data_IF_004341393304
#
_entry.id   IF_004341393304
#
_cell.length_a   1.000
_cell.length_b   1.000
_cell.length_c   1.000
_cell.angle_alpha   90.00
_cell.angle_beta   90.00
_cell.angle_gamma   90.00
#
_symmetry.space_group_name_H-M   'P 1'
#
loop_
_entity.id
_entity.type
_entity.pdbx_description
1 polymer ?
#
# COMPACT_ATOMS: atom_id res chain seq x y z
N UNK A 1 14.87 -15.31 4.78
CA UNK A 1 15.85 -14.52 4.23
C UNK A 1 14.94 -13.60 3.68
N UNK A 2 15.12 -11.67 3.18
CA UNK A 2 13.87 -10.52 3.34
C UNK A 2 14.49 -10.52 1.46
N UNK A 3 12.96 -10.23 1.44
CA UNK A 3 12.15 -9.88 -0.10
C UNK A 3 11.00 -8.85 0.20
N UNK A 4 10.99 -8.62 -1.11
CA UNK A 4 9.68 -7.42 -1.43
C UNK A 4 8.38 -8.61 -0.93
N UNK A 5 7.28 -7.78 -0.54
CA UNK A 5 6.20 -8.65 -0.40
C UNK A 5 5.69 -8.74 -1.79
N UNK A 6 4.89 -10.24 -1.69
CA UNK A 6 3.60 -10.05 -2.84
C UNK A 6 2.47 -9.89 -2.56
N UNK A 7 1.76 -10.20 -3.66
CA UNK A 7 0.15 -9.47 -3.60
C UNK A 7 -0.55 -10.10 -2.51
N UNK A 8 -0.61 -11.56 -2.02
CA UNK A 8 -0.26 -12.41 -0.62
C UNK A 8 -0.28 -12.37 0.29
N UNK A 9 1.43 -11.42 0.38
CA UNK A 9 1.76 -10.97 1.85
C UNK A 9 0.59 -9.83 2.59
N UNK A 10 0.50 -8.73 0.98
CA UNK A 10 -0.18 -7.83 1.63
C UNK A 10 -1.76 -8.27 1.80
N UNK A 11 -2.35 -9.21 1.62
CA UNK A 11 -3.45 -9.39 1.65
C UNK A 11 -3.91 -10.45 2.89
N UNK A 12 -2.67 -11.10 3.33
CA UNK A 12 -2.90 -11.83 4.72
C UNK A 12 -2.58 -10.72 5.42
N UNK A 13 -1.68 -9.58 5.38
CA UNK A 13 -1.68 -8.20 6.71
C UNK A 13 -2.91 -7.79 6.55
N UNK A 14 -3.58 -7.32 5.57
CA UNK A 14 -5.08 -6.63 5.42
C UNK A 14 -5.74 -7.57 6.17
N UNK A 15 -5.49 -9.07 5.77
CA UNK A 15 -6.83 -10.13 6.44
C UNK A 15 -6.60 -10.00 7.96
N UNK A 16 -5.46 -10.18 8.58
CA UNK A 16 -5.01 -10.14 10.06
C UNK A 16 -5.75 -8.51 10.70
N UNK A 17 -5.72 -7.40 9.84
CA UNK A 17 -6.35 -6.37 10.64
C UNK A 17 -7.51 -6.25 10.54
N UNK A 18 -8.63 -7.66 9.99
CA UNK A 18 -9.81 -7.59 10.07
C UNK A 18 -10.60 -7.57 8.83
N UNK A 19 -9.33 -7.66 7.70
CA UNK A 19 -10.43 -7.81 6.37
C UNK A 19 -10.92 -9.31 6.12
N UNK A 20 -12.00 -9.21 5.06
CA UNK A 20 -12.59 -10.27 5.08
C UNK A 20 -11.67 -10.79 3.41
N UNK A 21 -11.75 -12.49 3.81
CA UNK A 21 -10.65 -12.63 2.07
C UNK A 21 -11.56 -12.37 0.93
N UNK A 22 -12.81 -12.07 1.39
CA UNK A 22 -13.66 -11.85 -0.23
C UNK A 22 -13.12 -10.03 -0.78
N UNK A 23 -13.50 -9.85 0.81
CA UNK A 23 -12.63 -7.97 0.61
C UNK A 23 -11.19 -7.91 -0.08
N UNK A 24 -10.44 -8.58 0.70
CA UNK A 24 -9.22 -8.71 -0.05
C UNK A 24 -8.82 -9.30 -1.22
N UNK A 25 -9.42 -9.49 -1.63
CA UNK A 25 -9.51 -10.33 -3.47
C UNK A 25 -9.85 -9.02 -4.30
N UNK A 26 -10.52 -7.77 -3.69
CA UNK A 26 -11.61 -7.63 -5.41
C UNK A 26 -10.11 -6.32 -5.03
N UNK A 27 -10.46 -5.34 -6.32
CA UNK A 27 -9.43 -4.17 -6.68
C UNK A 27 -10.02 -2.98 -6.31
N UNK A 28 -9.50 -1.86 -6.26
CA UNK A 28 -9.81 -0.47 -5.70
C UNK A 28 -9.95 -0.40 -3.96
N UNK A 29 -10.70 0.55 -3.37
CA UNK A 29 -11.18 0.93 -2.13
C UNK A 29 -11.26 -0.64 -1.71
N UNK A 30 -10.98 -1.08 -0.27
CA UNK A 30 -11.52 -2.51 0.20
C UNK A 30 -11.21 -2.25 2.06
N UNK A 31 -11.84 -2.80 2.69
CA UNK A 31 -11.72 -3.00 4.07
C UNK A 31 -12.73 -2.09 4.68
N UNK A 32 -12.57 -1.78 6.19
CA UNK A 32 -13.18 -0.56 6.50
C UNK A 32 -12.45 0.49 7.47
N UNK A 33 -11.18 -0.29 7.94
CA UNK A 33 -10.39 0.74 8.62
C UNK A 33 -8.82 0.21 8.33
N UNK A 34 -8.81 -0.44 7.68
CA UNK A 34 -7.36 -1.50 7.67
C UNK A 34 -5.86 -0.27 6.98
N UNK A 35 -7.04 1.05 6.23
CA UNK A 35 -5.90 2.07 6.03
C UNK A 35 -5.14 2.36 7.14
N UNK A 36 -6.49 2.86 7.88
CA UNK A 36 -5.97 3.81 9.28
C UNK A 36 -5.04 2.92 10.12
N UNK A 37 -5.37 1.78 10.91
CA UNK A 37 -4.49 1.28 11.26
C UNK A 37 -3.04 0.59 10.55
N UNK A 38 -3.00 1.03 9.69
CA UNK A 38 -1.47 0.98 8.63
C UNK A 38 -1.06 2.36 9.07
N UNK A 39 -1.46 3.42 8.80
CA UNK A 39 -0.89 4.47 8.60
C UNK A 39 -0.29 4.78 10.13
N UNK A 40 0.89 5.25 10.09
CA UNK A 40 1.40 6.50 10.89
C UNK A 40 0.44 7.01 11.87
N UNK A 41 0.85 7.28 13.03
CA UNK A 41 0.54 8.50 14.02
C UNK A 41 1.26 9.52 14.08
N UNK A 42 2.18 9.69 13.08
CA UNK A 42 2.56 11.26 12.51
C UNK A 42 2.72 11.06 10.98
N UNK A 43 2.26 12.40 10.23
CA UNK A 43 1.54 12.57 9.57
C UNK A 43 0.23 12.13 8.83
N UNK A 44 -0.20 11.62 9.48
CA UNK A 44 -1.69 11.59 9.36
C UNK A 44 -2.37 11.24 10.92
N UNK A 45 -3.63 11.19 10.81
CA UNK A 45 -4.85 10.64 12.24
C UNK A 45 -4.54 8.80 11.78
N UNK A 46 -3.32 8.24 11.97
CA UNK A 46 -3.15 6.72 11.85
C UNK A 46 -2.87 6.32 13.22
N UNK A 47 -3.49 4.99 13.70
CA UNK A 47 -3.41 4.09 14.94
C UNK A 47 -2.13 3.50 14.62
N UNK A 48 -1.91 3.38 13.31
CA UNK A 48 -0.52 2.36 13.59
C UNK A 48 -0.83 1.43 14.73
N UNK A 49 -1.89 0.78 15.09
CA UNK A 49 -1.68 -0.58 15.85
C UNK A 49 -1.29 -1.57 14.86
N UNK A 50 -0.83 -1.55 13.97
CA UNK A 50 0.18 -2.83 13.14
C UNK A 50 1.32 -3.15 13.03
N UNK A 51 2.10 -1.83 13.69
CA UNK A 51 3.75 -1.08 13.69
C UNK A 51 3.90 -0.93 12.30
N UNK A 52 2.89 -0.96 11.59
CA UNK A 52 3.60 -1.04 10.03
C UNK A 52 4.10 0.52 9.60
N UNK A 53 4.17 1.57 10.39
CA UNK A 53 4.27 2.94 10.58
C UNK A 53 4.18 3.77 8.67
N UNK A 54 3.16 3.88 8.06
CA UNK A 54 3.03 4.18 6.70
C UNK A 54 3.20 5.50 7.03
N UNK A 55 4.31 6.20 6.23
CA UNK A 55 4.05 7.76 6.49
C UNK A 55 3.82 8.03 4.92
N UNK A 56 3.07 9.48 4.63
CA UNK A 56 2.75 9.80 3.35
C UNK A 56 3.91 10.43 2.60
N UNK A 57 4.63 9.41 1.60
CA UNK A 57 5.95 9.68 0.90
C UNK A 57 5.17 10.15 -0.47
N UNK A 58 4.03 9.60 -0.58
CA UNK A 58 3.43 10.41 -2.32
C UNK A 58 4.19 9.47 -3.35
N UNK A 59 4.00 9.62 -4.18
CA UNK A 59 5.10 8.61 -5.10
C UNK A 59 6.34 9.73 -6.45
N UNK A 60 7.23 9.33 -6.97
CA UNK A 60 7.25 9.88 -8.10
C UNK A 60 6.98 9.57 -9.60
N UNK A 61 6.57 9.98 -9.97
CA UNK A 61 5.65 10.19 -11.37
C UNK A 61 7.09 9.06 -12.31
N UNK A 62 6.29 8.10 -13.03
CA UNK A 62 6.83 7.73 -14.57
C UNK A 62 7.09 9.02 -15.43
N UNK A 63 6.46 9.67 -15.73
CA UNK A 63 6.32 10.42 -16.98
C UNK A 63 7.40 11.90 -16.73
N UNK A 64 7.51 12.62 -15.73
CA UNK A 64 8.33 13.41 -15.61
C UNK A 64 9.26 13.64 -14.57
N UNK A 65 9.26 12.12 -13.55
CA UNK A 65 10.62 12.51 -12.53
C UNK A 65 9.82 12.99 -11.49
N UNK A 66 9.00 13.69 -11.35
CA UNK A 66 8.07 14.63 -10.46
C UNK A 66 7.52 13.63 -8.93
N UNK A 67 7.63 14.20 -7.79
CA UNK A 67 7.02 13.64 -6.40
C UNK A 67 5.72 14.33 -7.18
N UNK A 68 4.31 13.34 -6.50
CA UNK A 68 3.50 14.00 -5.97
C UNK A 68 2.91 13.10 -4.54
N UNK A 69 1.98 14.13 -4.29
CA UNK A 69 0.78 13.63 -3.02
C UNK A 69 1.96 13.33 -1.89
N UNK A 70 3.20 14.03 -1.85
CA UNK A 70 3.80 14.13 -0.58
C UNK A 70 3.40 14.63 0.46
N UNK A 71 3.27 14.53 1.38
CA UNK A 71 2.78 14.97 3.13
C UNK A 71 1.17 14.01 2.73
N UNK A 72 0.33 13.55 1.67
CA UNK A 72 -0.99 13.42 1.92
C UNK A 72 -1.08 11.64 1.17
N UNK A 73 -0.08 11.51 0.64
CA UNK A 73 -0.40 9.88 0.36
C UNK A 73 0.67 9.00 0.50
N UNK A 74 0.56 7.35 0.83
CA UNK A 74 1.28 6.17 0.81
C UNK A 74 1.26 5.64 -0.47
N UNK A 75 2.44 4.79 -1.32
CA UNK A 75 1.99 3.91 -1.97
C UNK A 75 2.87 2.91 -1.64
N UNK A 76 2.67 1.71 -1.99
CA UNK A 76 3.69 0.58 -1.55
C UNK A 76 3.75 -0.32 -3.01
N UNK A 77 4.86 -1.01 -3.58
CA UNK A 77 5.21 -2.01 -4.07
C UNK A 77 4.41 -3.09 -3.27
N UNK A 78 4.19 -4.38 -4.92
CA UNK A 78 4.49 -5.77 -4.01
C UNK A 78 5.16 -6.33 -5.34
N UNK A 79 5.84 -7.43 -5.33
CA UNK A 79 6.73 -8.68 -6.31
C UNK A 79 5.78 -8.51 -7.42
N UNK A 80 4.50 -9.07 -7.02
CA UNK A 80 3.38 -9.82 -7.68
C UNK A 80 3.26 -8.81 -9.20
N UNK A 81 3.27 -9.55 -10.51
CA UNK A 81 2.88 -8.63 -11.49
C UNK A 81 1.58 -8.95 -12.14
N UNK A 82 0.98 -8.61 -13.06
CA UNK A 82 -0.41 -8.72 -13.67
C UNK A 82 -0.02 -8.71 -14.70
N UNK A 83 0.39 -7.49 -15.74
CA UNK A 83 0.38 -7.21 -17.31
C UNK A 83 2.18 -6.76 -17.15
N UNK A 84 2.61 -7.11 -18.44
CA UNK A 84 4.15 -7.17 -19.17
C UNK A 84 4.61 -5.95 -18.45
N UNK A 85 4.17 -4.68 -18.22
CA UNK A 85 5.14 -3.19 -17.85
C UNK A 85 4.03 -3.53 -16.23
N UNK A 86 2.91 -4.05 -15.29
CA UNK A 86 2.31 -3.41 -14.30
C UNK A 86 2.71 -4.62 -13.13
N UNK A 87 2.75 -3.97 -11.85
CA UNK A 87 2.48 -4.87 -11.12
C UNK A 87 1.66 -4.18 -9.87
N UNK A 88 0.85 -5.09 -8.84
CA UNK A 88 0.14 -4.39 -7.61
C UNK A 88 0.52 -3.76 -6.75
N UNK A 89 -0.11 -2.78 -6.33
CA UNK A 89 0.58 -1.81 -4.86
C UNK A 89 -0.83 -1.60 -4.62
N UNK A 90 0.02 -0.98 -3.06
CA UNK A 90 -1.35 -0.16 -2.00
C UNK A 90 -1.14 0.93 -2.09
N UNK A 91 -2.38 1.75 -2.32
CA UNK A 91 -2.11 3.55 -1.89
C UNK A 91 -2.96 3.64 -0.42
N UNK A 92 -2.46 4.43 0.44
CA UNK A 92 -2.99 4.89 1.84
C UNK A 92 -3.36 6.39 1.06
N UNK A 93 -4.64 6.56 1.13
CA UNK A 93 -5.09 7.90 0.88
C UNK A 93 -5.56 8.87 2.54
N UNK A 94 -4.91 9.82 2.50
CA UNK A 94 -5.00 10.83 3.60
C UNK A 94 -6.58 11.08 4.13
N UNK A 95 -7.44 10.75 3.36
CA UNK A 95 -9.16 11.24 3.71
C UNK A 95 -9.63 9.53 4.07
N UNK A 96 -9.46 8.54 3.64
CA UNK A 96 -9.33 7.04 3.51
C UNK A 96 -9.38 6.72 4.97
N UNK A 97 -10.46 5.43 5.23
CA UNK A 97 -9.78 4.83 6.18
C UNK A 97 -9.55 3.09 5.66
N UNK A 98 -10.00 2.79 4.03
CA UNK A 98 -9.32 1.59 3.66
C UNK A 98 -8.57 1.79 2.85
N UNK A 99 -7.96 0.42 2.51
CA UNK A 99 -6.86 0.23 1.36
C UNK A 99 -7.04 0.16 0.00
N UNK A 100 -6.75 1.11 -0.75
CA UNK A 100 -6.92 1.02 -2.58
C UNK A 100 -5.56 -0.50 -2.84
N UNK A 101 -6.16 -0.73 -3.84
CA UNK A 101 -5.63 -2.42 -4.16
C UNK A 101 -5.56 -1.85 -5.56
N UNK A 102 -4.28 -1.90 -6.69
CA UNK A 102 -4.65 -1.10 -7.82
C UNK A 102 -3.35 -1.70 -8.39
N UNK A 103 -3.11 -2.19 -9.99
CA UNK A 103 -1.83 -1.94 -10.64
C UNK A 103 -1.62 -1.06 -11.01
N UNK A 104 -0.42 -0.75 -11.61
CA UNK A 104 0.56 0.65 -11.82
C UNK A 104 1.23 0.33 -12.35
N UNK A 105 2.01 1.20 -13.30
CA UNK A 105 3.10 0.90 -14.47
C UNK A 105 4.40 0.47 -13.43
N UNK A 106 5.10 -0.50 -13.26
CA UNK A 106 7.15 -0.93 -12.45
C UNK A 106 7.64 0.42 -12.51
N UNK A 107 7.71 1.74 -13.34
CA UNK A 107 8.07 2.89 -13.72
C UNK A 107 7.62 3.73 -12.62
N UNK A 108 6.91 4.22 -12.14
CA UNK A 108 6.85 4.88 -10.86
C UNK A 108 7.32 4.17 -9.73
N UNK A 109 8.01 5.41 -9.00
CA UNK A 109 8.62 5.58 -7.75
C UNK A 109 7.75 5.43 -6.44
N UNK A 110 7.02 3.89 -6.09
CA UNK A 110 6.48 3.92 -4.65
C UNK A 110 7.91 3.24 -3.83
N UNK A 111 6.82 3.15 -2.34
CA UNK A 111 7.97 2.75 -1.31
C UNK A 111 8.26 1.12 -1.35
N UNK A 112 9.26 0.37 -0.92
CA UNK A 112 9.21 -0.73 -1.02
C UNK A 112 9.73 -1.07 0.84
N UNK A 113 9.10 -1.89 1.01
CA UNK A 113 9.08 -3.29 2.37
C UNK A 113 9.47 -4.18 2.23
N UNK A 114 10.44 -4.48 2.93
CA UNK A 114 10.94 -6.12 3.17
C UNK A 114 9.69 -6.41 3.89
N UNK A 115 9.86 -8.20 3.56
CA UNK A 115 9.15 -9.35 4.59
C UNK A 115 10.61 -10.26 5.01
N UNK A 116 10.75 -11.01 6.15
CA UNK A 116 11.19 -11.78 6.06
C UNK A 116 10.64 -12.93 5.76
N UNK A 117 10.78 -13.99 5.39
CA UNK A 117 11.21 -15.52 5.02
C UNK A 117 11.37 -16.42 6.18
#
# INVERSE_FOLDING_TARGET
GWRVPTDEDWKKLEIYLGMTQSQSNKTGWRGSDQGKKLKSKSGWDGTDIAGFGALPGGFRSYDNGSFYTVGYNAYFWSSSEVLSHHAWGRRLYGDYEEVDRYYYSRTYGFSVRCVRD
#
